data_IF_997326721443
#
_entry.id   IF_997326721443
#
_cell.length_a   1.000
_cell.length_b   1.000
_cell.length_c   1.000
_cell.angle_alpha   90.00
_cell.angle_beta   90.00
_cell.angle_gamma   90.00
#
_symmetry.space_group_name_H-M   'P 1'
#
loop_
_entity.id
_entity.type
_entity.pdbx_description
1 polymer ?
#
# COMPACT_ATOMS: atom_id res chain seq x y z
N UNK A 1 12.52 -10.65 17.75
CA UNK A 1 12.90 -10.61 19.52
C UNK A 1 14.09 -9.51 19.06
N UNK A 2 15.02 -9.32 18.05
CA UNK A 2 15.61 -7.85 17.80
C UNK A 2 14.80 -6.45 17.77
N UNK A 3 13.88 -6.56 17.01
CA UNK A 3 13.09 -5.60 16.63
C UNK A 3 12.29 -5.30 17.55
N UNK A 4 11.35 -6.33 17.96
CA UNK A 4 10.53 -5.73 19.33
C UNK A 4 11.07 -5.35 20.71
N UNK A 5 12.83 -5.89 20.83
CA UNK A 5 13.47 -5.46 22.06
C UNK A 5 13.71 -3.49 21.35
N UNK A 6 13.98 -3.33 20.16
CA UNK A 6 14.09 -1.90 19.62
C UNK A 6 12.80 -1.17 19.68
N UNK A 7 11.90 -1.74 19.47
CA UNK A 7 10.51 -1.16 19.56
C UNK A 7 9.95 -0.67 21.02
N UNK A 8 10.42 -1.25 22.21
CA UNK A 8 9.92 -1.21 23.35
C UNK A 8 11.38 -0.82 24.28
N UNK A 9 12.80 -0.95 23.83
CA UNK A 9 13.86 -0.34 24.78
C UNK A 9 14.73 -0.54 23.43
N UNK A 10 14.78 1.12 23.00
CA UNK A 10 16.31 1.60 21.66
C UNK A 10 17.42 1.08 22.35
N UNK A 11 17.80 1.87 23.58
CA UNK A 11 19.08 2.00 23.92
C UNK A 11 19.63 0.43 24.30
N UNK A 12 19.16 -0.34 25.05
CA UNK A 12 18.87 -1.64 25.39
C UNK A 12 19.86 -2.78 23.97
N UNK A 13 18.69 -2.30 22.86
CA UNK A 13 18.87 -3.12 21.86
C UNK A 13 19.37 -2.59 20.58
N UNK A 14 19.93 -1.47 21.01
CA UNK A 14 21.26 -0.84 20.28
C UNK A 14 23.05 -1.36 20.93
N UNK A 15 22.85 -1.21 22.36
CA UNK A 15 23.88 -1.96 23.19
C UNK A 15 24.66 -3.36 22.73
N UNK A 16 23.14 -3.84 22.44
CA UNK A 16 22.84 -5.62 22.01
C UNK A 16 23.30 -5.96 20.61
N UNK A 17 22.84 -5.12 20.54
CA UNK A 17 22.90 -5.61 18.45
C UNK A 17 23.33 -4.69 17.59
N UNK A 18 23.79 -3.25 17.80
CA UNK A 18 24.56 -2.61 17.31
C UNK A 18 22.81 -1.89 16.87
N UNK A 19 23.42 -0.61 16.01
CA UNK A 19 22.61 0.43 15.24
C UNK A 19 21.57 -0.19 14.19
N UNK A 20 20.22 -0.56 14.32
CA UNK A 20 19.39 -1.02 13.82
C UNK A 20 19.07 -0.81 12.18
N UNK A 21 20.19 0.07 11.63
CA UNK A 21 20.99 0.27 10.06
C UNK A 21 21.42 -0.16 9.82
N UNK A 22 22.38 -1.12 10.32
CA UNK A 22 23.75 -2.16 10.43
C UNK A 22 23.00 -3.53 10.62
N UNK A 23 21.92 -3.79 10.46
CA UNK A 23 21.81 -5.20 11.10
C UNK A 23 21.78 -5.88 9.54
N UNK A 24 22.40 -7.23 9.22
CA UNK A 24 22.33 -8.05 8.31
C UNK A 24 20.78 -8.57 8.55
N UNK A 25 20.50 -8.19 7.14
CA UNK A 25 19.26 -9.01 7.07
C UNK A 25 18.95 -9.70 5.59
N UNK A 26 20.11 -10.47 5.29
CA UNK A 26 20.41 -10.60 3.95
C UNK A 26 19.81 -12.38 3.92
N UNK A 27 19.66 -12.73 4.72
CA UNK A 27 18.63 -14.09 5.09
C UNK A 27 17.17 -13.74 5.36
N UNK A 28 16.54 -12.48 5.70
CA UNK A 28 15.78 -12.50 6.08
C UNK A 28 14.34 -12.88 4.52
N UNK A 29 13.23 -13.62 4.96
CA UNK A 29 12.69 -14.30 4.20
C UNK A 29 11.33 -13.47 4.10
N UNK A 30 11.10 -13.18 5.63
CA UNK A 30 9.61 -12.48 6.32
C UNK A 30 10.30 -11.23 6.95
N UNK A 31 9.20 -10.18 6.71
CA UNK A 31 8.98 -8.97 6.90
C UNK A 31 7.74 -9.03 7.26
N UNK A 32 6.94 -10.04 7.71
CA UNK A 32 5.17 -9.07 7.79
C UNK A 32 5.43 -8.71 9.35
N UNK A 33 4.82 -7.95 9.52
CA UNK A 33 4.12 -6.92 10.85
C UNK A 33 5.74 -6.60 11.84
N UNK A 34 6.39 -6.43 11.07
CA UNK A 34 7.69 -6.51 11.60
C UNK A 34 7.76 -4.81 12.65
N UNK A 35 7.15 -3.83 12.31
CA UNK A 35 7.09 -2.72 12.81
C UNK A 35 5.85 -2.40 13.30
N UNK A 36 4.99 -3.36 13.37
CA UNK A 36 3.29 -3.18 13.43
C UNK A 36 3.37 -2.55 14.19
N UNK A 37 2.50 -1.48 14.46
CA UNK A 37 2.14 -0.44 15.83
C UNK A 37 3.47 0.30 16.71
N UNK A 38 4.45 -0.01 15.58
CA UNK A 38 5.80 0.50 16.58
C UNK A 38 5.93 2.39 15.81
N UNK A 39 4.50 3.07 16.88
CA UNK A 39 4.22 4.36 16.49
C UNK A 39 4.85 5.31 16.58
N UNK A 40 6.10 5.67 17.38
CA UNK A 40 7.16 6.70 17.37
C UNK A 40 8.54 5.51 16.18
N UNK A 41 8.40 4.51 15.81
CA UNK A 41 9.79 4.35 15.25
C UNK A 41 9.64 5.14 13.52
N UNK A 42 11.08 6.04 13.69
CA UNK A 42 11.33 5.96 12.16
C UNK A 42 13.04 6.51 12.01
N UNK A 43 13.87 5.17 12.06
CA UNK A 43 15.00 4.88 11.98
C UNK A 43 15.27 5.25 10.87
N UNK A 44 16.45 5.13 10.49
CA UNK A 44 17.16 5.18 8.60
C UNK A 44 17.41 3.10 8.35
N UNK A 45 16.28 2.60 7.61
CA UNK A 45 16.54 1.41 7.47
C UNK A 45 16.68 0.89 6.04
N UNK A 46 16.70 1.98 5.03
CA UNK A 46 16.87 2.29 3.97
C UNK A 46 17.95 1.44 3.00
N UNK A 47 19.44 0.96 3.75
CA UNK A 47 20.23 0.20 3.25
C UNK A 47 20.27 -1.34 3.55
N UNK A 48 18.85 -1.93 4.35
CA UNK A 48 18.60 -3.16 4.33
C UNK A 48 19.04 -3.93 3.60
N UNK A 49 18.66 -4.72 3.03
CA UNK A 49 19.14 -5.83 2.01
C UNK A 49 17.82 -6.60 2.33
N UNK A 50 17.19 -6.87 1.34
CA UNK A 50 15.83 -7.09 0.76
C UNK A 50 15.24 -8.18 -0.10
N UNK A 51 16.87 -8.52 -0.35
CA UNK A 51 16.86 -9.65 -1.80
C UNK A 51 15.74 -11.09 -1.57
N UNK A 52 16.08 -11.03 -0.07
CA UNK A 52 15.19 -12.32 0.06
C UNK A 52 13.56 -12.71 0.68
N UNK A 53 13.17 -11.46 0.08
CA UNK A 53 11.98 -11.08 1.22
C UNK A 53 10.99 -11.08 0.27
N UNK A 54 10.15 -12.41 0.74
CA UNK A 54 8.52 -12.35 0.16
C UNK A 54 7.43 -11.79 0.41
N UNK A 55 7.73 -11.42 1.95
CA UNK A 55 6.39 -10.88 2.15
C UNK A 55 6.68 -9.87 3.06
N UNK A 56 5.75 -8.54 2.99
CA UNK A 56 5.91 -7.83 3.33
C UNK A 56 4.62 -7.03 4.16
N UNK A 57 3.77 -8.25 4.81
CA UNK A 57 2.39 -7.63 5.31
C UNK A 57 2.57 -7.33 6.44
N UNK A 58 2.13 -6.02 6.56
CA UNK A 58 1.36 -5.25 7.75
C UNK A 58 2.78 -4.39 8.59
N UNK A 59 4.20 -4.86 7.48
CA UNK A 59 5.29 -4.35 8.19
C UNK A 59 5.40 -3.00 8.72
N UNK A 60 4.76 -1.85 8.06
CA UNK A 60 4.74 -0.64 9.26
C UNK A 60 3.67 -0.06 9.48
N UNK A 61 2.49 -1.35 9.33
CA UNK A 61 1.36 -1.03 9.83
C UNK A 61 0.85 -0.66 11.47
N UNK A 62 0.38 0.86 11.44
CA UNK A 62 0.27 1.52 12.74
C UNK A 62 1.61 2.42 13.08
N UNK A 63 2.53 2.31 12.21
CA UNK A 63 3.82 2.53 12.42
C UNK A 63 3.52 4.48 12.27
N UNK A 64 3.24 5.42 12.75
CA UNK A 64 2.49 6.51 12.50
C UNK A 64 3.38 7.43 12.32
N UNK A 65 4.79 7.45 12.85
CA UNK A 65 5.66 8.04 12.53
C UNK A 65 7.28 7.78 11.44
N UNK A 66 6.82 6.81 11.00
CA UNK A 66 7.35 6.16 10.11
C UNK A 66 7.69 6.80 8.58
N UNK A 67 8.99 7.93 8.10
CA UNK A 67 8.85 8.37 6.72
C UNK A 67 10.59 8.16 6.24
N UNK A 68 11.11 7.10 6.58
CA UNK A 68 12.12 7.30 6.47
C UNK A 68 12.18 6.68 4.35
N UNK A 69 13.41 6.86 4.02
CA UNK A 69 13.39 6.60 2.32
C UNK A 69 13.87 5.01 2.31
N UNK A 70 13.06 4.36 1.87
CA UNK A 70 13.16 2.59 1.65
C UNK A 70 13.03 2.62 -0.26
N UNK A 71 12.86 4.10 -0.94
CA UNK A 71 13.40 3.70 -2.88
C UNK A 71 14.15 2.25 -2.96
N UNK A 72 15.34 2.42 -2.36
CA UNK A 72 16.40 1.26 -2.84
C UNK A 72 16.11 0.24 -2.42
N UNK A 73 14.73 -0.26 -1.69
CA UNK A 73 14.79 -1.82 -1.36
C UNK A 73 14.40 -2.56 -2.60
N UNK A 74 15.32 -3.71 -2.74
CA UNK A 74 14.92 -4.70 -3.72
C UNK A 74 12.97 -5.41 -3.41
N UNK A 75 12.41 -5.08 -4.17
CA UNK A 75 11.13 -5.94 -3.76
C UNK A 75 10.62 -6.94 -4.70
N UNK A 76 11.64 -7.34 -5.75
CA UNK A 76 11.10 -8.01 -7.03
C UNK A 76 10.60 -9.39 -6.58
N UNK A 77 10.76 -9.97 -5.47
CA UNK A 77 10.91 -11.47 -4.64
C UNK A 77 9.40 -11.07 -4.21
N UNK A 78 8.66 -9.95 -3.62
CA UNK A 78 7.25 -9.83 -2.46
C UNK A 78 6.73 -10.43 -3.43
N UNK A 79 5.38 -11.43 -3.03
CA UNK A 79 4.25 -11.55 -3.18
C UNK A 79 3.25 -10.94 -2.60
N UNK A 80 3.00 -10.38 -1.88
CA UNK A 80 2.43 -9.86 -0.41
C UNK A 80 2.48 -8.55 0.10
N UNK A 81 1.92 -7.54 -0.29
CA UNK A 81 2.74 -6.39 0.34
C UNK A 81 1.14 -5.60 1.36
N UNK A 82 -0.50 -6.51 1.39
CA UNK A 82 -1.09 -5.88 2.10
C UNK A 82 -1.13 -5.28 3.17
N UNK A 83 -1.36 -4.40 3.54
CA UNK A 83 -1.77 -3.58 4.88
C UNK A 83 -0.22 -3.21 5.21
N UNK A 84 0.48 -3.07 3.99
CA UNK A 84 2.10 -2.89 4.33
C UNK A 84 2.35 -1.37 4.92
N UNK A 85 1.74 -0.20 4.77
CA UNK A 85 1.80 0.78 5.47
C UNK A 85 0.26 1.40 5.93
N UNK A 86 -0.91 0.33 6.51
CA UNK A 86 -1.82 0.96 6.91
C UNK A 86 -1.62 1.26 8.11
N UNK A 87 -2.39 2.83 8.21
CA UNK A 87 -2.13 4.02 9.22
C UNK A 87 -1.05 4.11 9.16
N UNK A 88 0.18 4.21 8.46
CA UNK A 88 1.38 4.79 8.59
C UNK A 88 1.37 6.73 7.96
N UNK A 89 0.58 7.44 8.74
CA UNK A 89 0.28 8.25 8.22
C UNK A 89 0.86 9.28 7.75
N UNK A 90 2.32 9.74 8.09
CA UNK A 90 2.99 10.87 7.66
C UNK A 90 3.95 10.47 6.85
N UNK A 91 3.77 8.86 6.25
CA UNK A 91 4.75 8.25 5.16
C UNK A 91 4.05 8.50 3.44
N UNK A 92 5.19 9.30 3.58
CA UNK A 92 5.29 9.99 1.89
C UNK A 92 6.83 9.87 1.03
N UNK A 93 7.42 8.84 1.14
CA UNK A 93 8.52 8.68 0.58
C UNK A 93 8.53 8.31 -0.96
N UNK A 94 9.30 8.05 -2.11
CA UNK A 94 9.64 7.88 -2.89
C UNK A 94 9.67 6.10 -3.51
N UNK A 95 8.59 5.89 -3.67
CA UNK A 95 8.71 4.07 -4.03
C UNK A 95 8.49 3.94 -5.08
N UNK A 96 8.13 4.64 -6.26
CA UNK A 96 7.19 4.87 -7.46
C UNK A 96 8.87 3.61 -8.31
N UNK A 97 9.89 3.33 -7.90
CA UNK A 97 10.76 2.73 -8.66
C UNK A 97 11.11 0.76 -8.43
N UNK A 98 9.92 0.58 -7.20
CA UNK A 98 10.05 -0.75 -7.03
C UNK A 98 9.11 -1.34 -8.25
N UNK A 99 10.11 -2.57 -8.27
CA UNK A 99 9.51 -3.82 -8.95
C UNK A 99 8.62 -4.74 -8.34
N UNK A 100 7.35 -4.52 -8.85
CA UNK A 100 6.30 -4.89 -8.23
C UNK A 100 5.49 -6.40 -9.06
N UNK A 101 6.45 -6.82 -10.22
CA UNK A 101 5.81 -8.00 -10.76
C UNK A 101 5.25 -8.79 -10.55
N UNK A 102 5.94 -9.33 -9.02
CA UNK A 102 5.10 -10.61 -8.90
C UNK A 102 4.84 -10.19 -7.16
N UNK A 103 3.98 -8.86 -7.42
CA UNK A 103 2.85 -8.74 -6.54
C UNK A 103 1.57 -9.48 -6.66
N UNK A 104 0.90 -10.19 -6.03
CA UNK A 104 0.01 -10.49 -5.87
C UNK A 104 -1.58 -10.09 -5.27
N UNK A 105 -1.14 -9.45 -3.85
CA UNK A 105 -1.58 -8.55 -2.93
C UNK A 105 -1.36 -7.52 -2.79
N UNK A 106 -2.50 -6.52 -2.20
CA UNK A 106 -2.08 -5.52 -2.46
C UNK A 106 -3.33 -4.65 -1.51
N UNK A 107 -4.13 -5.41 -0.90
CA UNK A 107 -5.23 -5.07 -0.19
C UNK A 107 -5.12 -4.34 1.58
N UNK A 108 -5.53 -2.87 1.23
CA UNK A 108 -5.48 -1.75 2.49
C UNK A 108 -3.71 -1.37 2.43
N UNK A 109 -3.47 -1.60 1.34
CA UNK A 109 -1.55 -1.38 1.46
C UNK A 109 -1.22 0.47 1.93
N UNK A 110 -2.10 1.26 1.67
CA UNK A 110 -2.41 2.83 2.09
C UNK A 110 -3.54 2.55 3.23
N UNK A 111 -4.15 2.29 3.54
CA UNK A 111 -5.27 2.06 4.41
C UNK A 111 -4.94 3.64 5.16
N UNK A 112 -5.37 4.37 5.27
CA UNK A 112 -4.74 5.56 6.22
C UNK A 112 -4.02 6.07 6.06
N UNK A 113 -3.17 6.03 5.15
CA UNK A 113 -1.89 6.52 4.86
C UNK A 113 -2.33 7.79 4.36
N UNK A 114 -2.47 8.90 5.36
CA UNK A 114 -3.33 10.54 5.22
C UNK A 114 -2.46 11.40 4.59
N UNK A 115 -0.75 10.84 4.47
CA UNK A 115 0.46 11.97 3.89
C UNK A 115 0.83 11.48 2.17
N UNK A 116 0.63 10.27 2.01
CA UNK A 116 1.00 9.51 0.91
C UNK A 116 0.24 10.06 -0.29
N UNK A 117 1.23 11.13 -0.88
CA UNK A 117 0.95 11.35 -2.77
C UNK A 117 2.26 11.34 -3.57
N UNK A 118 2.69 10.07 -3.75
CA UNK A 118 4.12 9.36 -4.32
C UNK A 118 3.84 9.02 -5.80
N UNK A 119 4.17 9.38 -6.98
CA UNK A 119 4.35 8.58 -7.79
C UNK A 119 4.56 7.43 -8.04
N UNK A 120 3.25 6.30 -8.36
CA UNK A 120 3.55 5.03 -8.72
C UNK A 120 2.76 4.40 -9.50
N UNK A 121 2.79 5.62 -10.36
CA UNK A 121 2.22 5.25 -12.24
C UNK A 121 3.10 3.75 -12.91
N UNK A 122 4.17 3.73 -12.29
CA UNK A 122 5.25 2.42 -13.27
C UNK A 122 4.85 1.02 -12.10
N UNK A 123 4.33 1.04 -11.21
CA UNK A 123 3.96 -0.46 -10.62
C UNK A 123 3.55 -1.07 -11.91
N UNK A 124 4.15 -2.14 -11.88
CA UNK A 124 3.84 -3.63 -12.23
C UNK A 124 2.30 -4.24 -11.79
N UNK A 125 1.34 -4.30 -11.95
CA UNK A 125 -0.38 -4.68 -11.65
C UNK A 125 -0.38 -5.57 -12.23
N UNK A 126 -0.01 -6.49 -13.17
CA UNK A 126 -0.59 -7.86 -13.79
C UNK A 126 -0.82 -8.68 -13.40
N UNK A 127 -0.45 -8.89 -12.18
CA UNK A 127 -0.29 -10.42 -11.42
C UNK A 127 -1.03 -9.77 -10.09
N UNK A 128 -1.70 -8.41 -9.54
CA UNK A 128 -2.71 -8.16 -8.78
C UNK A 128 -4.19 -8.83 -8.40
N UNK A 129 -4.53 -9.09 -7.75
CA UNK A 129 -5.83 -9.92 -7.82
C UNK A 129 -6.32 -9.20 -6.16
N UNK A 130 -5.87 -8.67 -5.65
CA UNK A 130 -6.61 -7.94 -4.54
C UNK A 130 -6.19 -6.43 -4.21
N UNK A 131 -6.75 -5.41 -4.84
CA UNK A 131 -6.35 -4.29 -4.44
C UNK A 131 -7.83 -3.72 -3.31
N UNK A 132 -8.94 -4.13 -2.54
CA UNK A 132 -9.33 -3.71 -1.97
C UNK A 132 -8.96 -2.79 -1.02
N UNK A 133 -9.65 -1.61 -0.15
CA UNK A 133 -8.64 -0.81 0.48
C UNK A 133 -7.79 0.22 0.00
N UNK A 134 -6.90 -0.27 -0.47
CA UNK A 134 -5.41 0.10 -1.01
C UNK A 134 -5.44 1.48 -0.39
N UNK A 135 -6.15 2.30 -1.18
CA UNK A 135 -6.07 4.22 -0.47
C UNK A 135 -7.43 4.52 0.25
N UNK A 136 -8.20 3.53 0.81
CA UNK A 136 -9.05 3.91 1.59
C UNK A 136 -8.29 4.70 2.46
N UNK A 137 -9.83 5.95 2.81
CA UNK A 137 -8.65 7.13 3.97
C UNK A 137 -7.34 7.70 3.61
N UNK A 138 -6.84 7.57 2.34
CA UNK A 138 -5.12 8.14 1.92
C UNK A 138 -5.60 9.68 1.64
N UNK A 139 -6.27 10.48 1.85
CA UNK A 139 -6.54 11.67 1.79
C UNK A 139 -6.48 12.67 0.65
N UNK A 140 -4.95 12.99 0.45
CA UNK A 140 -4.34 13.35 -0.40
C UNK A 140 -3.91 12.53 -1.28
N UNK A 141 -4.09 11.27 -1.66
CA UNK A 141 -3.29 10.64 -2.81
C UNK A 141 -4.14 11.09 -4.19
N UNK A 142 -3.58 11.26 -4.81
CA UNK A 142 -4.01 11.26 -6.42
C UNK A 142 -2.86 11.69 -7.68
N UNK A 143 -1.82 10.47 -7.66
CA UNK A 143 -1.41 10.39 -8.76
C UNK A 143 -1.55 9.44 -9.52
N UNK A 144 -1.54 9.41 -10.95
CA UNK A 144 -2.16 8.82 -11.94
C UNK A 144 -1.73 7.72 -12.17
N UNK A 145 -2.05 6.68 -11.81
CA UNK A 145 -2.61 4.92 -11.78
C UNK A 145 -3.42 4.92 -13.01
N UNK A 146 -3.52 4.88 -13.99
CA UNK A 146 -4.77 4.89 -14.79
C UNK A 146 -4.15 3.77 -15.71
N UNK A 147 -2.81 3.94 -15.90
CA UNK A 147 -1.64 2.71 -17.19
C UNK A 147 -1.93 1.48 -15.85
N UNK A 148 -2.36 1.14 -14.76
CA UNK A 148 -2.13 0.11 -14.13
C UNK A 148 -3.31 -1.32 -14.99
N UNK A 149 -2.90 -2.55 -14.88
CA UNK A 149 -3.26 -2.95 -15.73
C UNK A 149 -4.11 -4.07 -14.44
N UNK A 150 -5.16 -3.84 -14.46
CA UNK A 150 -6.38 -4.30 -13.69
C UNK A 150 -7.08 -5.70 -13.82
N UNK A 151 -6.64 -6.18 -15.15
CA UNK A 151 -7.45 -7.22 -15.79
C UNK A 151 -7.42 -8.48 -15.00
N UNK A 152 -6.50 -8.85 -14.26
CA UNK A 152 -6.64 -9.82 -13.20
C UNK A 152 -7.28 -9.51 -11.25
N UNK A 153 -7.39 -8.67 -11.44
CA UNK A 153 -8.61 -7.69 -10.18
C UNK A 153 -9.83 -8.54 -9.90
N UNK A 154 -9.82 -9.22 -8.89
CA UNK A 154 -11.26 -9.40 -8.40
C UNK A 154 -12.10 -8.53 -7.44
N UNK A 155 -11.37 -8.01 -6.36
CA UNK A 155 -11.60 -6.90 -5.42
C UNK A 155 -11.19 -5.63 -5.71
N UNK A 156 -12.28 -4.93 -5.86
CA UNK A 156 -11.65 -3.38 -5.41
C UNK A 156 -12.40 -2.63 -3.85
N UNK A 157 -13.17 -3.23 -3.60
CA UNK A 157 -13.99 -3.14 -2.48
C UNK A 157 -13.35 -1.94 -1.66
N UNK A 158 -14.10 -0.68 -1.64
CA UNK A 158 -13.60 0.75 -0.99
C UNK A 158 -12.40 1.13 -1.25
N UNK A 159 -11.85 0.66 -2.10
CA UNK A 159 -10.20 0.85 -2.89
C UNK A 159 -9.96 2.42 -2.73
N UNK A 160 -10.75 3.59 -3.22
CA UNK A 160 -11.17 4.91 -2.99
C UNK A 160 -11.83 5.66 -1.79
N UNK A 161 -12.54 4.86 -0.96
CA UNK A 161 -13.28 5.25 0.46
C UNK A 161 -12.58 6.14 1.06
N UNK A 162 -13.04 7.48 0.85
CA UNK A 162 -12.28 8.38 2.43
C UNK A 162 -11.21 9.07 1.37
N UNK A 163 -10.71 8.68 0.36
CA UNK A 163 -9.63 9.44 -0.61
C UNK A 163 -10.57 10.69 -1.48
N UNK A 164 -10.68 11.35 -0.61
CA UNK A 164 -11.05 12.56 -0.55
C UNK A 164 -10.87 14.26 -1.89
N UNK A 165 -9.17 13.82 -2.24
CA UNK A 165 -8.36 14.22 -3.05
C UNK A 165 -8.30 13.83 -4.61
N UNK A 166 -8.55 11.90 -4.00
CA UNK A 166 -8.35 11.36 -5.51
C UNK A 166 -9.58 11.61 -6.89
N UNK A 167 -9.15 11.66 -8.54
CA UNK A 167 -10.07 12.67 -9.54
C UNK A 167 -8.79 11.95 -10.78
N UNK A 168 -8.12 10.54 -10.70
CA UNK A 168 -7.24 10.27 -11.94
C UNK A 168 -8.01 9.82 -12.83
N UNK A 169 -7.78 9.74 -14.21
CA UNK A 169 -8.56 8.93 -15.39
C UNK A 169 -8.19 7.84 -15.04
N UNK A 170 -9.34 7.09 -14.94
CA UNK A 170 -9.11 5.33 -14.23
C UNK A 170 -10.03 4.52 -15.60
N UNK A 171 -10.71 5.66 -16.45
CA UNK A 171 -11.78 4.68 -17.24
C UNK A 171 -11.30 3.35 -18.47
N UNK A 172 -9.92 3.22 -18.28
CA UNK A 172 -9.19 2.16 -19.49
C UNK A 172 -8.85 1.09 -18.31
N UNK A 173 -9.35 1.13 -17.07
CA UNK A 173 -9.23 -0.13 -15.92
C UNK A 173 -9.88 -1.41 -16.53
N UNK A 174 -9.55 -2.46 -16.98
CA UNK A 174 -10.21 -3.60 -17.30
C UNK A 174 -10.95 -3.99 -15.66
N UNK A 175 -12.40 -4.09 -15.91
CA UNK A 175 -12.43 -4.69 -14.41
C UNK A 175 -13.61 -6.31 -14.82
N UNK A 176 -13.80 -6.46 -15.75
CA UNK A 176 -13.95 -7.97 -15.90
C UNK A 176 -14.23 -8.75 -14.89
N UNK A 177 -12.78 -9.13 -14.37
CA UNK A 177 -12.87 -9.84 -13.50
C UNK A 177 -13.50 -9.57 -12.08
N UNK A 178 -13.60 -7.99 -11.84
CA UNK A 178 -13.94 -7.52 -10.24
C UNK A 178 -15.00 -8.54 -9.69
N UNK A 179 -15.64 -8.78 -8.72
CA UNK A 179 -16.69 -9.24 -8.30
C UNK A 179 -17.27 -8.53 -7.17
N UNK A 180 -16.27 -7.81 -6.59
CA UNK A 180 -16.81 -6.75 -4.88
C UNK A 180 -16.42 -4.82 -5.64
N UNK A 181 -16.70 -4.17 -5.59
CA UNK A 181 -16.51 -2.82 -6.25
C UNK A 181 -17.63 -2.28 -4.42
N UNK A 182 -18.04 -2.92 -3.51
CA UNK A 182 -18.99 -1.90 -2.70
C UNK A 182 -17.98 -0.90 -1.91
N UNK A 183 -18.74 0.29 -1.94
CA UNK A 183 -18.65 1.27 -1.63
C UNK A 183 -17.40 1.98 -2.24
N UNK A 184 -16.84 1.61 -3.10
CA UNK A 184 -15.61 2.26 -4.27
C UNK A 184 -15.09 3.57 -3.70
N UNK A 185 -16.06 4.28 -4.21
CA UNK A 185 -15.74 5.78 -4.16
C UNK A 185 -16.35 6.33 -2.91
N UNK A 186 -17.42 5.58 -2.11
CA UNK A 186 -17.58 6.51 -0.47
C UNK A 186 -16.90 7.40 -0.45
N UNK A 187 -17.91 8.81 -0.47
CA UNK A 187 -16.52 9.66 0.29
C UNK A 187 -15.50 10.52 -0.83
N UNK A 188 -15.58 9.79 -1.82
CA UNK A 188 -14.25 10.37 -2.84
C UNK A 188 -15.18 11.22 -3.26
N UNK A 189 -15.24 12.74 -2.50
CA UNK A 189 -15.65 13.97 -2.86
C UNK A 189 -15.37 14.33 -4.13
N UNK A 190 -13.66 14.10 -4.33
CA UNK A 190 -13.70 14.75 -5.99
C UNK A 190 -13.77 13.73 -6.75
N UNK A 191 -13.88 12.74 -6.90
CA UNK A 191 -13.72 11.94 -8.20
C UNK A 191 -14.53 12.24 -8.74
N UNK A 192 -14.89 12.57 -10.27
CA UNK A 192 -15.68 12.67 -10.94
C UNK A 192 -15.03 12.13 -12.61
N UNK A 193 -14.54 11.28 -12.74
CA UNK A 193 -13.83 10.66 -14.00
C UNK A 193 -14.62 9.84 -14.77
N UNK A 194 -14.37 9.55 -15.81
CA UNK A 194 -15.42 8.62 -16.73
C UNK A 194 -15.24 7.21 -16.73
N UNK A 195 -16.51 6.41 -16.22
CA UNK A 195 -16.00 5.25 -15.90
C UNK A 195 -17.22 4.13 -16.47
N UNK A 196 -17.48 4.92 -17.27
CA UNK A 196 -18.78 3.94 -18.41
C UNK A 196 -18.58 2.80 -18.44
N UNK A 197 -17.68 3.23 -19.32
CA UNK A 197 -16.93 1.79 -20.32
C UNK A 197 -16.74 0.61 -19.26
N UNK A 198 -16.56 0.54 -18.09
CA UNK A 198 -15.89 -0.43 -17.28
C UNK A 198 -17.10 -1.97 -17.32
N UNK A 199 -16.46 -2.64 -17.30
CA UNK A 199 -17.29 -4.47 -17.45
C UNK A 199 -17.55 -4.32 -16.25
N UNK A 200 -19.23 -4.68 -15.59
CA UNK A 200 -19.74 -4.53 -14.57
C UNK A 200 -20.16 -6.12 -14.38
N UNK A 201 -20.45 -7.18 -15.37
CA UNK A 201 -21.29 -7.86 -15.44
C UNK A 201 -20.64 -9.44 -14.36
N UNK A 202 -19.85 -9.07 -13.93
CA UNK A 202 -19.14 -9.95 -12.32
C UNK A 202 -19.15 -10.00 -11.49
N UNK A 203 -19.33 -8.10 -11.19
CA UNK A 203 -19.71 -7.64 -9.93
C UNK A 203 -21.30 -8.26 -9.21
N UNK A 204 -20.71 -8.65 -7.86
CA UNK A 204 -21.89 -9.13 -7.02
C UNK A 204 -22.04 -8.08 -6.24
N UNK A 205 -21.29 -7.11 -5.72
CA UNK A 205 -21.37 -6.36 -5.12
C UNK A 205 -21.10 -4.54 -5.23
N UNK A 206 -21.92 -4.13 -4.77
CA UNK A 206 -21.72 -2.85 -5.71
C UNK A 206 -22.79 -1.74 -4.47
N UNK A 207 -22.62 -2.34 -3.61
CA UNK A 207 -23.38 -1.32 -2.66
C UNK A 207 -22.84 -0.32 -2.57
N UNK A 208 -23.36 1.14 -1.81
CA UNK A 208 -22.70 2.19 -1.39
C UNK A 208 -21.24 2.98 -2.67
N UNK A 209 -21.52 2.53 -3.88
CA UNK A 209 -19.98 2.62 -4.52
C UNK A 209 -19.94 4.48 -4.50
N UNK A 210 -20.70 5.14 -5.19
CA UNK A 210 -20.45 6.25 -4.79
C UNK A 210 -21.49 7.45 -4.00
N UNK A 211 -21.37 6.85 -2.68
CA UNK A 211 -22.39 7.29 -1.57
C UNK A 211 -21.68 8.28 -1.13
N UNK A 212 -22.09 9.11 -0.54
CA UNK A 212 -21.80 10.86 -0.21
C UNK A 212 -20.43 11.16 -1.57
N UNK A 213 -20.32 10.87 -2.30
CA UNK A 213 -19.63 11.05 -4.10
C UNK A 213 -20.07 12.24 -4.41
N UNK A 214 -19.69 13.34 -4.47
CA UNK A 214 -20.07 14.86 -4.78
C UNK A 214 -20.27 14.17 -6.40
N UNK A 215 -20.88 15.05 -6.87
CA UNK A 215 -21.53 14.67 -8.67
C UNK A 215 -20.57 15.34 -9.32
#
# INVERSE_FOLDING_TARGET
>A
KAVELWCSDPATAEEKYGPISQWDTSRVTDMSNLFQNARSFNQPIGDWNTHNVTNMNGMFKGAIAFNQTIGKWYVSNVTNMSFMFEDARIFNQPIGDWDTHNVTNMYGMFYGARSFDKDISEWNTLNVTNMGFMFSYAMVFNQPIGSWDTRNVTNMKRMFSEASSFNQPIGEWDTHNVSDMNSMFCFAIKFNQPIGEWNTSNVTKMSNIFYMAKK
#
